data_IF_328616229969
#
_entry.id   IF_328616229969
#
_cell.length_a   1.000
_cell.length_b   1.000
_cell.length_c   1.000
_cell.angle_alpha   90.00
_cell.angle_beta   90.00
_cell.angle_gamma   90.00
#
_symmetry.space_group_name_H-M   'P 1'
#
loop_
_entity.id
_entity.type
_entity.pdbx_description
1 polymer ?
#
# COMPACT_ATOMS: atom_id res chain seq x y z
N UNK A 1 -10.73 -55.89 45.95
CA UNK A 1 -11.59 -55.08 45.34
C UNK A 1 -10.79 -53.77 44.78
N UNK A 2 -10.09 -53.68 43.74
CA UNK A 2 -9.55 -52.82 43.24
C UNK A 2 -10.16 -51.65 42.13
N UNK A 3 -10.01 -50.53 42.87
CA UNK A 3 -10.99 -49.11 42.09
C UNK A 3 -10.26 -49.08 40.94
N UNK A 4 -10.56 -48.52 39.79
CA UNK A 4 -9.96 -48.11 38.70
C UNK A 4 -10.64 -47.06 38.90
N UNK A 5 -9.67 -45.93 38.74
CA UNK A 5 -9.72 -44.78 38.55
C UNK A 5 -9.71 -43.82 37.09
N UNK A 6 -11.00 -44.27 36.34
CA UNK A 6 -10.98 -43.32 34.78
C UNK A 6 -10.15 -42.11 35.15
N UNK A 7 -8.93 -41.75 34.74
CA UNK A 7 -8.45 -40.39 34.06
C UNK A 7 -9.16 -39.82 33.25
N UNK A 8 -10.40 -39.48 32.87
CA UNK A 8 -10.54 -38.22 32.13
C UNK A 8 -9.73 -37.40 31.35
N UNK A 9 -8.85 -37.59 30.16
CA UNK A 9 -8.22 -36.76 30.10
C UNK A 9 -8.93 -35.98 28.86
N UNK A 10 -9.31 -35.25 28.90
CA UNK A 10 -9.74 -33.70 28.25
C UNK A 10 -9.19 -32.90 27.34
N UNK A 11 -8.64 -33.68 26.23
CA UNK A 11 -7.86 -32.98 25.25
C UNK A 11 -8.41 -31.82 25.05
N UNK A 12 -8.51 -30.51 25.19
CA UNK A 12 -8.90 -29.53 24.36
C UNK A 12 -7.89 -29.19 23.47
N UNK A 13 -8.59 -29.17 22.37
CA UNK A 13 -8.39 -29.16 20.83
C UNK A 13 -8.14 -27.38 20.66
N UNK A 14 -7.48 -26.69 21.34
CA UNK A 14 -7.16 -24.71 20.79
C UNK A 14 -6.77 -25.51 19.74
N UNK A 15 -8.05 -25.00 18.78
CA UNK A 15 -8.15 -24.47 17.16
C UNK A 15 -7.48 -22.89 17.29
N UNK A 16 -5.69 -23.18 17.09
CA UNK A 16 -5.23 -21.67 16.75
C UNK A 16 -5.41 -21.45 15.24
N UNK A 17 -6.47 -20.61 14.99
CA UNK A 17 -6.71 -20.14 14.08
C UNK A 17 -5.47 -19.28 13.46
N UNK A 18 -4.24 -19.73 12.93
CA UNK A 18 -3.42 -19.14 12.43
C UNK A 18 -3.81 -18.24 11.38
N UNK A 19 -4.07 -17.11 11.42
CA UNK A 19 -4.76 -16.09 10.45
C UNK A 19 -3.35 -16.35 9.59
N UNK A 20 -4.06 -17.35 8.69
CA UNK A 20 -2.38 -16.71 6.91
C UNK A 20 -2.23 -15.99 6.55
N UNK A 21 -1.25 -15.38 6.25
CA UNK A 21 -1.08 -13.65 5.79
C UNK A 21 -0.96 -14.70 3.97
N UNK A 22 -1.63 -13.73 3.61
CA UNK A 22 -1.94 -13.79 2.08
C UNK A 22 -0.37 -12.56 1.29
N UNK A 23 0.16 -13.69 0.91
CA UNK A 23 1.08 -12.98 -0.19
C UNK A 23 1.20 -12.89 -1.68
N UNK A 24 1.21 -12.50 -2.35
CA UNK A 24 0.26 -12.27 -3.62
C UNK A 24 1.51 -12.47 -4.85
N UNK A 25 2.45 -11.51 -4.54
CA UNK A 25 3.58 -11.42 -5.80
C UNK A 25 4.77 -11.14 -5.00
N UNK A 26 6.12 -11.54 -5.70
CA UNK A 26 7.48 -10.66 -5.04
C UNK A 26 7.27 -9.50 -5.36
N UNK A 27 8.02 -8.28 -4.81
CA UNK A 27 7.61 -6.99 -4.97
C UNK A 27 8.14 -6.31 -6.29
N UNK A 28 9.54 -7.13 -7.06
CA UNK A 28 10.25 -6.74 -7.97
C UNK A 28 9.70 -7.07 -9.12
N UNK A 29 8.93 -8.50 -9.22
CA UNK A 29 8.10 -9.10 -10.47
C UNK A 29 6.81 -8.33 -10.36
N UNK A 30 6.11 -7.59 -9.45
CA UNK A 30 4.75 -6.77 -9.54
C UNK A 30 5.23 -5.40 -10.40
N UNK A 31 6.38 -4.86 -9.97
CA UNK A 31 6.76 -3.77 -10.74
C UNK A 31 7.01 -3.92 -11.85
N UNK A 32 7.92 -5.23 -12.72
CA UNK A 32 7.95 -5.36 -14.17
C UNK A 32 6.18 -5.88 -14.23
N UNK A 33 5.28 -5.99 -13.95
CA UNK A 33 4.58 -6.60 -15.14
C UNK A 33 3.42 -4.69 -15.08
N UNK A 34 3.89 -4.02 -14.49
CA UNK A 34 3.21 -2.90 -14.41
C UNK A 34 3.73 -1.90 -15.78
N UNK A 35 5.19 -2.17 -15.54
CA UNK A 35 5.87 -1.66 -17.21
C UNK A 35 6.36 -2.93 -18.56
N UNK A 36 5.33 -3.27 -18.80
CA UNK A 36 5.81 -4.26 -19.95
C UNK A 36 6.58 -3.85 -21.30
N UNK A 37 6.54 -2.44 -21.74
CA UNK A 37 7.73 -1.71 -22.12
C UNK A 37 8.56 -1.07 -21.21
N UNK A 38 8.52 -1.41 -19.97
CA UNK A 38 10.08 -0.86 -19.23
C UNK A 38 11.68 -2.05 -19.84
N UNK A 39 12.23 -1.27 -20.80
CA UNK A 39 13.74 -2.28 -20.78
C UNK A 39 14.12 -2.33 -19.59
N UNK A 40 14.47 -1.74 -18.01
CA UNK A 40 14.95 -1.93 -17.05
C UNK A 40 13.51 -1.07 -15.93
N UNK A 41 13.67 -1.64 -14.62
CA UNK A 41 13.41 -1.01 -13.28
C UNK A 41 14.80 -0.61 -12.40
N UNK A 42 14.50 1.00 -12.46
CA UNK A 42 15.02 1.62 -11.35
C UNK A 42 14.87 1.92 -10.29
N UNK A 43 15.68 1.55 -8.92
CA UNK A 43 15.43 1.86 -7.54
C UNK A 43 15.84 3.09 -7.38
N UNK A 44 15.11 3.88 -7.52
CA UNK A 44 15.93 5.28 -6.95
C UNK A 44 15.34 5.58 -4.89
N UNK A 45 16.54 5.89 -4.52
CA UNK A 45 16.50 5.92 -2.78
C UNK A 45 16.39 7.12 -2.54
N UNK A 46 15.57 7.84 -1.85
CA UNK A 46 15.13 9.39 -1.54
C UNK A 46 15.14 9.66 -0.39
N UNK A 47 15.81 10.24 0.30
CA UNK A 47 15.81 10.63 2.02
C UNK A 47 15.15 12.14 2.07
N UNK A 48 14.07 12.07 2.41
CA UNK A 48 13.32 13.47 2.68
C UNK A 48 14.01 14.49 3.82
N UNK A 49 14.04 15.37 3.00
CA UNK A 49 14.35 16.80 4.55
C UNK A 49 13.38 16.78 4.88
N UNK A 50 13.54 17.99 6.45
CA UNK A 50 12.49 17.78 6.77
C UNK A 50 11.50 19.35 6.27
N UNK A 51 11.98 19.87 5.58
CA UNK A 51 11.17 21.56 4.96
C UNK A 51 10.16 20.26 4.21
N UNK A 52 10.81 19.19 3.39
CA UNK A 52 10.26 18.43 2.50
C UNK A 52 9.15 17.20 3.21
N UNK A 53 9.53 16.58 3.99
CA UNK A 53 8.59 16.11 5.08
C UNK A 53 6.99 16.95 5.55
N UNK A 54 7.50 18.51 5.97
CA UNK A 54 6.55 19.55 6.43
C UNK A 54 5.71 19.81 4.51
N UNK A 55 6.43 20.04 3.83
CA UNK A 55 5.50 19.94 2.50
C UNK A 55 4.44 19.55 2.61
N UNK A 56 4.76 17.80 2.11
CA UNK A 56 4.52 16.38 1.88
C UNK A 56 3.10 16.65 3.15
N UNK A 57 3.31 16.40 4.17
CA UNK A 57 2.30 16.61 5.11
C UNK A 57 1.02 17.76 4.87
N UNK A 58 1.46 18.71 4.21
CA UNK A 58 0.46 20.15 4.08
C UNK A 58 -0.07 19.51 3.19
N UNK A 59 0.42 19.07 1.69
CA UNK A 59 -0.13 18.45 0.68
C UNK A 59 -0.89 17.52 0.77
N UNK A 60 -0.52 15.89 1.23
CA UNK A 60 -1.45 15.28 1.35
C UNK A 60 -2.53 15.25 3.05
N UNK A 61 -2.20 16.25 3.66
CA UNK A 61 -2.84 16.00 5.10
C UNK A 61 -2.73 14.70 5.94
N UNK A 62 -1.80 13.77 5.30
CA UNK A 62 -0.51 13.40 6.40
C UNK A 62 0.46 13.27 6.76
N UNK A 63 0.07 12.72 8.33
CA UNK A 63 2.01 12.22 8.95
C UNK A 63 2.58 11.66 8.26
N UNK A 64 3.93 12.24 7.46
CA UNK A 64 4.98 11.23 7.27
C UNK A 64 5.68 10.89 7.99
N UNK A 65 5.48 9.63 8.20
CA UNK A 65 6.71 9.50 9.29
C UNK A 65 8.18 8.80 8.89
N UNK A 66 7.94 7.97 7.75
CA UNK A 66 9.30 7.41 7.62
C UNK A 66 9.72 8.81 6.01
N UNK A 67 11.28 8.98 6.32
CA UNK A 67 12.33 9.79 5.72
C UNK A 67 12.97 9.14 4.39
N UNK A 68 12.84 7.59 4.22
CA UNK A 68 13.76 6.54 3.36
C UNK A 68 12.20 6.70 2.68
N UNK A 69 12.45 7.21 1.10
CA UNK A 69 11.27 5.99 0.34
C UNK A 69 12.43 5.58 -1.13
N UNK A 70 11.91 4.14 -1.39
CA UNK A 70 12.34 4.21 -2.26
C UNK A 70 11.26 4.24 -3.88
N UNK A 71 11.69 5.48 -5.02
CA UNK A 71 10.68 4.87 -5.81
C UNK A 71 11.29 3.13 -7.05
N UNK A 72 10.78 3.25 -7.56
CA UNK A 72 10.73 1.66 -8.97
C UNK A 72 10.52 2.63 -9.41
N UNK A 73 11.57 2.96 -10.35
CA UNK A 73 11.19 3.66 -11.84
C UNK A 73 11.26 2.61 -13.59
N UNK A 74 10.18 2.45 -13.93
CA UNK A 74 9.95 1.99 -14.84
C UNK A 74 10.48 2.87 -16.55
N UNK A 75 11.45 2.30 -16.79
CA UNK A 75 12.34 3.20 -17.41
C UNK A 75 12.63 2.67 -19.14
N UNK A 76 12.66 3.08 -20.10
CA UNK A 76 12.87 2.79 -21.33
C UNK A 76 13.94 3.70 -22.57
N UNK A 77 15.47 3.15 -21.88
CA UNK A 77 16.24 4.00 -22.32
C UNK A 77 16.27 4.86 -21.44
N UNK A 78 16.32 6.53 -21.78
CA UNK A 78 15.95 7.58 -20.86
C UNK A 78 14.88 8.02 -20.23
N UNK A 79 13.67 7.43 -21.22
CA UNK A 79 12.19 7.67 -20.46
C UNK A 79 11.74 7.08 -19.77
N UNK A 80 11.11 7.68 -18.58
CA UNK A 80 10.45 7.36 -17.73
C UNK A 80 8.98 7.09 -18.18
N UNK A 81 8.86 5.81 -17.95
CA UNK A 81 7.22 5.36 -18.09
C UNK A 81 6.45 5.51 -17.22
N UNK A 82 7.10 5.79 -15.55
CA UNK A 82 6.10 5.67 -14.34
C UNK A 82 7.06 5.22 -13.34
N UNK A 83 6.49 5.02 -12.04
CA UNK A 83 6.75 5.06 -10.60
C UNK A 83 5.95 3.80 -10.04
N UNK A 84 6.86 3.20 -9.12
CA UNK A 84 6.30 2.16 -8.74
C UNK A 84 6.74 2.69 -7.16
N UNK A 85 5.37 2.66 -5.85
CA UNK A 85 6.06 2.65 -4.51
C UNK A 85 5.32 1.85 -3.96
N UNK A 86 6.29 0.94 -2.68
CA UNK A 86 5.29 0.43 -1.93
C UNK A 86 5.73 0.89 -0.20
N UNK A 87 4.23 0.37 -0.17
CA UNK A 87 3.57 1.59 1.06
C UNK A 87 3.41 0.30 1.87
N UNK A 88 4.12 0.17 3.11
CA UNK A 88 3.86 -0.49 3.98
C UNK A 88 3.34 -0.10 5.20
N UNK A 89 2.42 -0.31 5.78
CA UNK A 89 1.47 0.14 6.79
C UNK A 89 0.66 -0.66 8.06
N UNK A 90 0.31 -0.39 9.16
CA UNK A 90 -0.30 -0.82 10.20
C UNK A 90 -2.48 -0.66 10.24
N UNK A 91 -3.10 -1.04 9.85
CA UNK A 91 -4.40 -1.01 9.50
C UNK A 91 -4.66 -1.06 11.12
N UNK A 92 -5.03 -2.31 11.75
CA UNK A 92 -5.48 -2.63 13.14
C UNK A 92 -4.52 -2.82 14.02
N UNK A 93 -4.00 -4.01 13.61
CA UNK A 93 -2.31 -5.12 14.41
C UNK A 93 -1.72 -5.77 13.44
N UNK A 94 -2.19 -6.01 12.21
CA UNK A 94 -1.28 -6.46 11.16
C UNK A 94 -0.53 -5.40 10.06
N UNK A 95 0.29 -5.74 9.69
CA UNK A 95 0.71 -5.27 8.68
C UNK A 95 -0.13 -5.07 7.06
N UNK A 96 -0.04 -4.04 6.23
CA UNK A 96 -0.03 -4.74 4.88
C UNK A 96 0.85 -3.85 4.00
N UNK A 97 1.07 -4.19 2.82
CA UNK A 97 1.33 -3.65 1.74
C UNK A 97 1.17 -3.72 0.43
N UNK A 98 1.14 -2.53 0.20
CA UNK A 98 0.17 -2.39 -1.37
C UNK A 98 1.74 -1.74 -2.09
N UNK A 99 1.48 -1.56 -3.93
CA UNK A 99 2.04 -0.94 -4.52
C UNK A 99 1.43 -0.30 -5.17
N UNK A 100 1.71 1.14 -5.30
CA UNK A 100 0.92 1.93 -6.57
C UNK A 100 1.99 2.62 -7.51
N UNK A 101 1.36 2.50 -8.50
CA UNK A 101 1.91 2.88 -9.80
C UNK A 101 1.13 4.26 -10.23
N UNK A 102 2.64 4.72 -10.38
CA UNK A 102 2.02 6.63 -10.71
C UNK A 102 2.82 6.91 -11.77
N UNK A 103 1.59 7.72 -12.86
CA UNK A 103 2.42 7.26 -14.50
C UNK A 103 3.22 8.92 -14.27
N UNK A 104 3.66 9.48 -15.22
CA UNK A 104 4.89 10.47 -15.68
C UNK A 104 3.67 11.63 -15.09
N UNK A 105 2.26 11.35 -15.39
CA UNK A 105 1.40 13.04 -14.81
C UNK A 105 1.11 13.42 -13.47
N UNK A 106 1.76 11.96 -12.86
CA UNK A 106 1.52 12.16 -11.31
C UNK A 106 0.15 12.19 -10.77
N UNK A 107 -0.53 10.93 -11.75
CA UNK A 107 -1.91 10.48 -11.34
C UNK A 107 -1.88 9.16 -11.30
N UNK A 108 -2.67 8.04 -10.35
CA UNK A 108 -2.82 6.67 -9.93
C UNK A 108 -2.79 5.99 -11.61
N UNK A 109 -1.80 5.41 -11.53
CA UNK A 109 -1.66 4.39 -13.00
C UNK A 109 -3.04 2.93 -12.18
N UNK A 110 -2.29 2.09 -11.26
CA UNK A 110 -2.46 1.12 -10.52
C UNK A 110 -2.62 1.02 -9.27
N UNK A 111 -3.48 0.00 -8.02
CA UNK A 111 -2.87 -0.21 -6.61
C UNK A 111 -3.48 -1.30 -6.82
N UNK A 112 -1.50 -2.14 -6.28
CA UNK A 112 -1.89 -3.76 -5.89
C UNK A 112 -1.50 -4.10 -4.63
N UNK A 113 -2.44 -5.00 -4.17
CA UNK A 113 -2.03 -5.60 -3.09
C UNK A 113 -0.81 -6.97 -3.08
N UNK A 114 0.33 -6.51 -2.62
CA UNK A 114 0.85 -7.19 -2.28
C UNK A 114 1.14 -8.22 -1.01
N UNK A 115 1.10 -7.93 0.17
CA UNK A 115 0.76 -8.54 1.09
C UNK A 115 -0.25 -8.08 2.40
N UNK A 116 -0.86 -8.79 2.99
CA UNK A 116 -2.40 -8.22 3.68
C UNK A 116 -2.03 -9.43 4.93
N UNK A 117 -2.02 -8.93 6.31
CA UNK A 117 -1.93 -10.19 7.21
C UNK A 117 -2.74 -9.85 8.09
N UNK A 118 -3.76 -8.81 7.68
CA UNK A 118 -5.10 -8.85 8.33
C UNK A 118 -6.20 -10.06 8.05
N UNK A 119 -7.23 -10.63 8.82
CA UNK A 119 -8.08 -11.54 7.82
C UNK A 119 -9.24 -10.67 6.79
N UNK A 120 -9.07 -11.43 5.80
CA UNK A 120 -9.08 -11.43 4.20
C UNK A 120 -10.60 -11.05 4.23
N UNK A 121 -11.60 -10.76 5.36
CA UNK A 121 -12.49 -10.31 5.21
C UNK A 121 -12.44 -8.75 4.95
N UNK A 122 -11.34 -8.05 5.36
CA UNK A 122 -10.93 -6.70 5.72
C UNK A 122 -10.11 -6.11 4.66
N UNK A 123 -10.11 -6.91 3.58
CA UNK A 123 -9.07 -6.49 2.55
C UNK A 123 -9.80 -5.52 1.61
N UNK A 124 -9.78 -5.21 1.16
CA UNK A 124 -10.03 -3.76 0.24
C UNK A 124 -10.26 -4.77 -1.60
N UNK A 125 -11.26 -4.59 -2.11
CA UNK A 125 -11.72 -5.52 -2.93
C UNK A 125 -11.07 -5.16 -4.32
N UNK A 126 -10.67 -5.87 -5.50
CA UNK A 126 -9.61 -5.26 -6.25
C UNK A 126 -10.65 -4.19 -7.34
N UNK A 127 -11.90 -4.57 -7.39
CA UNK A 127 -12.84 -3.35 -7.94
C UNK A 127 -12.97 -2.50 -7.05
N UNK A 128 -12.62 -2.00 -5.97
CA UNK A 128 -12.95 -0.65 -5.21
C UNK A 128 -11.68 -0.41 -5.13
N UNK A 129 -10.23 -1.17 -5.23
CA UNK A 129 -9.02 -0.22 -5.50
C UNK A 129 -8.86 0.34 -6.86
N UNK A 130 -9.55 -0.21 -7.84
CA UNK A 130 -9.42 0.01 -9.70
C UNK A 130 -10.10 1.65 -9.47
N UNK A 131 -11.18 2.36 -8.22
CA UNK A 131 -11.77 3.34 -8.06
C UNK A 131 -10.37 4.26 -7.73
N UNK A 132 -9.44 4.20 -7.83
CA UNK A 132 -8.37 5.00 -7.20
C UNK A 132 -7.86 5.48 -8.90
N UNK A 133 -7.88 4.40 -9.91
CA UNK A 133 -7.07 4.80 -11.32
C UNK A 133 -7.66 6.07 -11.97
N UNK A 134 -6.57 7.30 -12.56
CA UNK A 134 -7.00 8.49 -12.94
C UNK A 134 -6.64 9.24 -11.90
N UNK A 135 -7.13 8.98 -10.40
CA UNK A 135 -7.01 9.76 -9.57
C UNK A 135 -5.65 10.80 -9.43
N UNK A 136 -5.63 11.60 -8.96
CA UNK A 136 -4.80 13.08 -8.41
C UNK A 136 -5.24 13.19 -7.18
N UNK A 137 -3.61 13.88 -6.19
CA UNK A 137 -3.63 14.41 -5.35
C UNK A 137 -4.81 15.58 -5.05
N UNK A 138 -6.12 15.83 -4.70
CA UNK A 138 -6.59 16.76 -4.40
C UNK A 138 -7.76 16.17 -2.92
N UNK A 139 -8.24 17.08 -2.67
CA UNK A 139 -9.15 17.31 -1.64
C UNK A 139 -10.36 16.29 -2.07
N UNK A 140 -10.87 15.72 -3.30
CA UNK A 140 -12.16 14.71 -3.34
C UNK A 140 -11.06 12.91 -3.18
N UNK A 141 -9.59 12.70 -3.00
CA UNK A 141 -9.12 11.91 -2.65
C UNK A 141 -9.25 11.13 -1.59
N UNK A 142 -10.53 11.13 -0.77
CA UNK A 142 -11.11 11.12 0.46
C UNK A 142 -12.20 10.00 0.61
N UNK A 143 -11.98 9.65 1.89
CA UNK A 143 -13.45 7.91 1.89
C UNK A 143 -14.70 8.84 2.15
N UNK A 144 -15.59 8.72 2.01
CA UNK A 144 -16.70 9.38 1.75
C UNK A 144 -17.03 10.93 1.16
N UNK A 145 -15.90 11.22 0.42
CA UNK A 145 -15.84 12.62 -0.12
C UNK A 145 -15.68 12.44 -2.12
N UNK A 146 -14.61 11.32 -2.45
CA UNK A 146 -14.74 11.08 -3.62
C UNK A 146 -14.29 9.54 -3.65
N UNK A 147 -14.08 8.76 -2.60
CA UNK A 147 -14.08 7.75 -1.92
C UNK A 147 -15.17 6.91 -1.75
N UNK A 148 -16.26 5.85 -2.02
CA UNK A 148 -16.90 5.29 -0.88
C UNK A 148 -16.22 4.26 0.12
N UNK A 149 -16.49 4.23 1.31
CA UNK A 149 -16.42 3.14 2.43
C UNK A 149 -16.52 1.79 2.02
N UNK A 150 -15.86 1.08 2.29
CA UNK A 150 -16.11 -0.41 2.63
C UNK A 150 -16.76 -0.84 4.09
N UNK A 151 -18.66 -1.31 3.99
CA UNK A 151 -18.60 -1.70 5.05
C UNK A 151 -17.66 -2.82 5.87
N UNK A 152 -17.49 -3.24 6.91
CA UNK A 152 -16.21 -4.05 7.61
C UNK A 152 -15.03 -3.93 7.24
N UNK A 153 -15.02 -3.17 6.46
CA UNK A 153 -13.13 -2.96 5.94
C UNK A 153 -12.86 -1.36 5.94
N UNK A 154 -13.85 -0.46 6.49
CA UNK A 154 -13.35 0.99 6.34
C UNK A 154 -11.83 1.74 7.11
N UNK A 155 -11.72 0.53 8.18
CA UNK A 155 -9.94 1.15 8.63
C UNK A 155 -8.97 0.67 7.45
N UNK A 156 -9.63 -0.43 6.92
CA UNK A 156 -8.60 -0.64 5.65
C UNK A 156 -8.42 0.26 4.23
N UNK A 157 -9.64 0.39 4.03
CA UNK A 157 -9.77 1.05 3.00
C UNK A 157 -9.41 2.88 3.34
N UNK A 158 -9.46 3.62 4.45
CA UNK A 158 -9.12 4.22 5.02
C UNK A 158 -7.27 4.52 5.14
N UNK A 159 -6.88 3.58 5.56
CA UNK A 159 -5.26 3.54 5.30
C UNK A 159 -4.90 3.17 4.14
N UNK A 160 -5.43 2.61 3.02
CA UNK A 160 -5.01 3.36 1.62
C UNK A 160 -5.40 4.15 1.01
N UNK A 161 -5.97 4.89 0.75
CA UNK A 161 -6.57 5.98 0.95
C UNK A 161 -5.12 7.31 1.30
N UNK A 162 -5.10 7.06 2.21
CA UNK A 162 -4.17 7.82 3.30
C UNK A 162 -2.64 7.65 2.43
N UNK A 163 -2.60 6.28 2.23
CA UNK A 163 -0.96 5.93 1.90
C UNK A 163 -0.92 6.07 0.18
N UNK A 164 -2.13 6.37 -0.24
CA UNK A 164 -1.82 6.71 -1.93
C UNK A 164 -1.85 8.38 -1.56
N UNK A 165 -2.33 8.83 -0.75
CA UNK A 165 -2.25 10.63 -0.80
C UNK A 165 -1.16 11.07 -0.50
N UNK A 166 -0.67 10.30 0.78
CA UNK A 166 1.06 10.61 0.85
C UNK A 166 2.21 10.52 0.34
N UNK A 167 1.96 9.02 -0.94
CA UNK A 167 2.81 8.94 -1.85
C UNK A 167 2.35 9.75 -2.95
N UNK A 168 1.15 10.18 -3.33
CA UNK A 168 1.15 10.63 -4.69
C UNK A 168 1.85 12.58 -3.79
N UNK A 169 1.66 12.98 -2.90
CA UNK A 169 2.48 14.13 -2.52
C UNK A 169 4.44 13.84 -1.90
N UNK A 170 4.66 12.77 -2.06
CA UNK A 170 5.95 12.68 -2.01
C UNK A 170 6.64 12.83 -3.72
N UNK A 171 5.94 11.52 -4.34
CA UNK A 171 6.01 12.06 -5.72
C UNK A 171 5.74 13.34 -6.32
N UNK A 172 4.98 14.04 -5.90
CA UNK A 172 4.96 15.90 -5.99
C UNK A 172 5.99 16.66 -5.69
N UNK A 173 6.35 16.65 -4.61
CA UNK A 173 7.37 16.94 -4.31
C UNK A 173 8.70 16.76 -4.49
N UNK A 174 9.35 15.71 -4.86
CA UNK A 174 10.34 14.80 -5.47
C UNK A 174 10.59 15.07 -7.15
N UNK A 175 9.37 14.98 -8.07
CA UNK A 175 9.73 14.72 -9.30
C UNK A 175 8.68 15.67 -9.89
N UNK A 176 7.80 16.49 -9.26
CA UNK A 176 6.90 17.60 -9.50
C UNK A 176 8.02 18.73 -10.57
N UNK A 177 6.91 20.00 -10.62
CA UNK A 177 7.61 21.04 -11.59
C UNK A 177 8.84 21.77 -10.39
N UNK A 178 8.16 21.98 -8.99
CA UNK A 178 9.31 22.42 -7.92
C UNK A 178 10.57 21.19 -7.71
N UNK A 179 10.38 20.21 -8.12
CA UNK A 179 11.57 18.82 -7.46
C UNK A 179 12.24 19.11 -8.78
N UNK A 180 12.42 19.98 -9.87
CA UNK A 180 13.75 20.17 -10.99
C UNK A 180 14.41 21.25 -10.75
#
# INVERSE_FOLDING_TARGET
MKKIILISFLLAFVLVNSAKAAVFKLPMDAVKEEFPDATEVEIKNVILTPEQVSEIGKLSKIKVKDRLISFYLGKKGSEILGFGVFDTHIVRTKPETFLLIIDKEGRVKDVKVIAFYEPLEYLPPQKWLNLMKGKELNDKLRLKVGMPSITGATMSSQAVVEAIRRNLAIYKVIFGENGK
#
